data_IF_156892435652
#
_entry.id   IF_156892435652
#
_cell.length_a   1.000
_cell.length_b   1.000
_cell.length_c   1.000
_cell.angle_alpha   90.00
_cell.angle_beta   90.00
_cell.angle_gamma   90.00
#
_symmetry.space_group_name_H-M   'P 1'
#
loop_
_entity.id
_entity.type
_entity.pdbx_description
1 polymer ?
#
# COMPACT_ATOMS: atom_id res chain seq x y z
N UNK A 1 3.04 13.37 2.56
CA UNK A 1 1.74 13.42 1.49
C UNK A 1 2.10 15.01 0.77
N UNK A 2 0.38 15.53 0.11
CA UNK A 2 0.88 16.50 -0.54
C UNK A 2 1.19 17.87 0.57
N UNK A 3 1.70 18.70 -0.28
CA UNK A 3 2.37 20.03 0.60
C UNK A 3 3.92 19.58 0.34
N UNK A 4 4.21 18.78 0.04
CA UNK A 4 5.71 18.29 0.49
C UNK A 4 6.84 17.88 -0.43
N UNK A 5 7.64 19.20 -0.86
CA UNK A 5 8.79 18.88 -2.09
C UNK A 5 9.43 17.03 -1.57
N UNK A 6 8.94 15.94 -1.94
CA UNK A 6 9.76 14.97 -1.65
C UNK A 6 9.89 13.76 -2.35
N UNK A 7 10.72 13.05 -2.89
CA UNK A 7 11.11 12.08 -3.89
C UNK A 7 11.43 10.97 -3.28
N UNK A 8 10.37 10.24 -3.00
CA UNK A 8 11.04 8.67 -2.31
C UNK A 8 11.34 7.00 -3.81
N UNK A 9 12.57 6.80 -3.40
CA UNK A 9 12.63 6.12 -4.89
C UNK A 9 13.77 5.46 -4.32
N UNK A 10 13.58 4.10 -5.18
CA UNK A 10 14.82 2.57 -4.65
C UNK A 10 14.70 2.03 -3.19
N UNK A 11 13.35 2.32 -2.55
CA UNK A 11 13.40 1.64 -1.21
C UNK A 11 13.09 0.15 -1.63
N UNK A 12 13.88 -0.32 -1.07
CA UNK A 12 14.52 -1.94 -1.10
C UNK A 12 13.98 -3.03 0.57
N UNK A 13 13.01 -3.86 0.63
CA UNK A 13 13.05 -4.62 1.64
C UNK A 13 13.09 -6.07 1.48
N UNK A 14 14.29 -6.68 2.11
CA UNK A 14 14.20 -7.94 1.79
C UNK A 14 14.90 -8.89 2.94
N UNK A 15 14.40 -10.62 2.70
CA UNK A 15 14.36 -11.48 3.77
C UNK A 15 14.09 -10.44 5.33
N UNK A 16 12.88 -10.62 5.43
CA UNK A 16 12.22 -10.04 6.57
C UNK A 16 10.87 -10.87 7.08
N UNK A 17 10.68 -11.18 8.20
CA UNK A 17 10.05 -12.12 8.74
C UNK A 17 8.99 -11.42 9.66
N UNK A 18 7.84 -11.04 9.49
CA UNK A 18 6.74 -10.39 10.52
C UNK A 18 5.89 -11.43 10.81
N UNK A 19 5.44 -11.37 12.67
CA UNK A 19 4.12 -12.28 13.20
C UNK A 19 3.59 -11.04 13.68
N UNK A 20 1.95 -11.68 13.50
CA UNK A 20 1.49 -10.50 14.59
C UNK A 20 1.19 -9.11 13.97
N UNK A 21 1.30 -8.60 12.73
CA UNK A 21 1.62 -7.42 12.45
C UNK A 21 -0.13 -7.05 11.93
N UNK A 22 -0.74 -5.66 11.67
CA UNK A 22 -1.77 -5.51 11.36
C UNK A 22 -2.12 -5.54 9.78
N UNK A 23 -0.70 -4.31 9.60
CA UNK A 23 -0.51 -4.61 7.65
C UNK A 23 0.78 -4.66 7.41
N UNK A 24 0.89 -5.53 7.04
CA UNK A 24 2.79 -5.92 6.68
C UNK A 24 2.83 -4.87 5.68
N UNK A 25 2.67 -4.71 4.21
CA UNK A 25 2.71 -3.58 3.62
C UNK A 25 2.10 -2.41 3.27
N UNK A 26 2.47 -1.10 3.43
CA UNK A 26 1.71 0.35 3.19
C UNK A 26 2.74 1.26 2.68
N UNK A 27 2.27 1.28 1.71
CA UNK A 27 2.69 2.69 1.31
C UNK A 27 1.60 4.19 0.57
N UNK A 28 1.22 5.26 1.42
CA UNK A 28 0.55 5.62 1.18
C UNK A 28 0.81 6.86 1.39
N UNK A 29 0.57 7.92 0.25
CA UNK A 29 0.21 8.92 -0.19
C UNK A 29 -0.86 10.08 0.74
N UNK A 30 -1.73 9.50 1.39
CA UNK A 30 -2.85 10.50 2.31
C UNK A 30 -2.11 10.23 3.55
N UNK A 31 -0.19 10.29 3.86
CA UNK A 31 -0.28 10.13 5.15
C UNK A 31 -0.29 11.78 6.51
N UNK A 32 -0.94 11.37 7.41
CA UNK A 32 -1.55 12.38 8.07
C UNK A 32 -0.95 13.23 9.09
N UNK A 33 0.13 12.64 9.39
CA UNK A 33 1.06 13.15 11.15
C UNK A 33 2.05 14.53 10.67
N UNK A 34 1.54 14.77 9.43
CA UNK A 34 2.12 16.56 9.72
C UNK A 34 1.30 17.57 9.96
N UNK A 35 1.28 18.64 9.97
CA UNK A 35 0.77 19.48 10.86
C UNK A 35 -0.62 19.69 10.26
N UNK A 36 -0.42 19.84 8.82
CA UNK A 36 -1.54 19.75 8.07
C UNK A 36 -2.53 18.11 7.12
N UNK A 37 -1.99 17.62 7.27
CA UNK A 37 -1.91 15.99 7.09
C UNK A 37 -3.59 15.70 7.49
N UNK A 38 -4.25 16.56 8.07
CA UNK A 38 -5.33 16.05 7.65
C UNK A 38 -6.55 17.46 7.08
N UNK A 39 -5.84 18.29 6.60
CA UNK A 39 -6.37 19.34 5.58
C UNK A 39 -6.96 18.29 4.52
N UNK A 40 -8.35 19.30 4.25
CA UNK A 40 -8.91 19.07 2.74
C UNK A 40 -7.86 18.89 1.34
N UNK A 41 -6.80 19.63 1.33
CA UNK A 41 -5.73 19.31 0.37
C UNK A 41 -5.03 18.16 0.29
N UNK A 42 -4.92 17.71 1.80
CA UNK A 42 -3.45 16.65 1.95
C UNK A 42 -4.66 15.15 1.60
N UNK A 43 -5.92 15.20 2.32
CA UNK A 43 -6.65 14.18 1.96
C UNK A 43 -7.67 14.15 0.71
N UNK A 44 -7.81 15.01 0.01
CA UNK A 44 -8.70 14.92 -1.25
C UNK A 44 -8.27 13.59 -2.22
N UNK A 45 -9.10 12.51 -2.44
CA UNK A 45 -8.75 11.69 -3.76
C UNK A 45 -9.49 12.09 -5.16
N UNK A 46 -9.10 13.98 -5.17
CA UNK A 46 -9.62 14.07 -5.96
C UNK A 46 -8.39 14.63 -6.85
N UNK A 47 -8.60 15.04 -8.25
CA UNK A 47 -7.31 15.13 -9.21
C UNK A 47 -6.97 16.54 -8.66
N UNK A 48 -5.42 16.96 -8.31
CA UNK A 48 -5.15 17.72 -8.11
C UNK A 48 -3.64 18.72 -9.43
N UNK A 49 -3.56 19.67 -9.50
CA UNK A 49 -2.76 19.95 -10.08
C UNK A 49 -0.93 19.64 -9.87
N UNK A 50 -0.29 19.21 -10.17
CA UNK A 50 0.98 19.09 -10.60
C UNK A 50 1.88 20.00 -10.14
N UNK A 51 2.77 20.37 -9.20
CA UNK A 51 3.64 21.14 -8.56
C UNK A 51 4.63 20.89 -7.91
N UNK A 52 5.48 21.93 -7.35
CA UNK A 52 6.41 21.48 -6.95
C UNK A 52 6.41 20.90 -5.51
N UNK A 53 5.07 20.93 -4.89
CA UNK A 53 4.33 20.67 -3.32
C UNK A 53 4.06 19.02 -3.83
N UNK A 54 4.47 18.53 -4.87
CA UNK A 54 3.47 17.13 -5.14
C UNK A 54 4.24 16.51 -5.01
N UNK A 55 4.53 15.62 -4.12
CA UNK A 55 5.19 14.10 -4.04
C UNK A 55 5.46 13.40 -5.03
N UNK A 56 6.51 12.84 -4.71
CA UNK A 56 6.67 11.47 -5.81
C UNK A 56 7.43 10.88 -5.54
N UNK A 57 6.50 9.41 -5.28
CA UNK A 57 6.78 8.28 -4.55
C UNK A 57 6.92 6.91 -6.26
N UNK A 58 8.44 6.93 -6.08
CA UNK A 58 8.87 6.17 -7.63
C UNK A 58 8.81 4.59 -7.46
N UNK A 59 9.90 3.95 -6.88
CA UNK A 59 10.01 2.38 -6.69
C UNK A 59 10.58 2.30 -5.33
N UNK A 60 9.89 0.78 -5.25
CA UNK A 60 9.75 0.10 -4.31
C UNK A 60 9.65 -1.16 -4.21
N UNK A 61 10.81 -2.08 -3.80
CA UNK A 61 11.02 -3.66 -3.83
C UNK A 61 10.80 -4.32 -2.77
N UNK A 62 9.82 -5.04 -2.58
CA UNK A 62 9.02 -6.16 -1.51
C UNK A 62 10.12 -7.80 -2.14
N UNK A 63 11.10 -8.37 -1.45
CA UNK A 63 11.75 -9.55 -1.42
C UNK A 63 11.89 -10.57 -0.70
N UNK A 64 11.92 -11.66 -0.78
CA UNK A 64 11.01 -12.92 0.18
C UNK A 64 10.99 -12.58 1.64
N UNK A 65 10.09 -12.26 1.98
CA UNK A 65 9.38 -11.61 2.92
C UNK A 65 8.22 -12.87 3.36
N UNK A 66 8.30 -12.64 4.70
CA UNK A 66 6.76 -14.04 5.00
C UNK A 66 5.99 -13.27 6.49
N UNK A 67 5.11 -12.97 6.34
CA UNK A 67 3.84 -12.07 7.17
C UNK A 67 3.38 -13.14 7.85
N UNK A 68 2.82 -13.38 8.68
CA UNK A 68 2.28 -14.52 9.46
C UNK A 68 1.52 -14.02 10.51
N UNK A 69 0.41 -14.43 10.84
CA UNK A 69 -0.91 -14.11 11.68
C UNK A 69 -1.57 -12.35 11.70
N UNK A 70 -1.27 -11.85 10.24
CA UNK A 70 -1.82 -10.61 10.34
C UNK A 70 -2.89 -10.19 10.32
N UNK A 71 -3.28 -9.33 9.95
CA UNK A 71 -4.64 -8.86 11.02
C UNK A 71 -5.82 -7.73 9.86
N UNK A 72 -5.51 -6.86 9.85
CA UNK A 72 -6.54 -6.16 8.95
C UNK A 72 -6.07 -5.82 7.47
N UNK A 73 -4.72 -5.99 6.84
CA UNK A 73 -4.91 -6.23 5.23
C UNK A 73 -2.99 -7.00 5.25
N UNK A 74 -3.67 -7.46 4.09
CA UNK A 74 -2.32 -8.14 3.68
C UNK A 74 -1.25 -6.59 2.81
N UNK A 75 -1.64 -5.99 2.24
CA UNK A 75 -1.34 -4.84 2.16
C UNK A 75 -2.33 -3.20 1.49
N UNK A 76 -1.38 -2.59 2.09
CA UNK A 76 -2.62 -0.96 1.60
C UNK A 76 -1.66 0.24 0.67
N UNK A 77 -1.87 0.39 -0.61
CA UNK A 77 -1.11 1.07 -1.50
C UNK A 77 -1.65 2.32 -1.88
N UNK A 78 -1.89 2.87 -1.91
CA UNK A 78 -2.41 3.75 -2.16
C UNK A 78 -1.59 5.14 -2.82
N UNK A 79 -1.37 5.71 -4.29
CA UNK A 79 -1.08 6.97 -4.98
C UNK A 79 -1.99 8.33 -4.79
N UNK A 80 -1.61 9.03 -5.10
CA UNK A 80 -1.72 10.30 -5.80
C UNK A 80 -2.65 10.00 -6.76
N UNK A 81 -3.91 10.29 -7.18
CA UNK A 81 -4.39 10.37 -8.81
C UNK A 81 -3.76 11.03 -9.66
N UNK A 82 -2.91 12.66 -9.43
CA UNK A 82 -2.30 12.78 -10.28
C UNK A 82 -0.89 12.91 -10.35
N UNK A 83 -0.34 12.21 -9.35
CA UNK A 83 0.87 11.62 -9.74
C UNK A 83 1.33 9.72 -8.86
N UNK A 84 0.52 8.74 -9.91
CA UNK A 84 0.76 7.93 -8.77
C UNK A 84 2.12 7.04 -8.45
N UNK A 85 2.33 6.29 -7.90
CA UNK A 85 3.18 5.54 -7.56
C UNK A 85 3.98 4.75 -8.51
N UNK A 86 5.21 5.25 -9.22
CA UNK A 86 5.65 4.77 -10.41
C UNK A 86 5.79 3.20 -10.43
N UNK A 87 6.00 2.60 -9.38
CA UNK A 87 6.07 1.20 -9.68
C UNK A 87 6.27 0.75 -8.39
N UNK A 88 5.79 -0.67 -7.57
CA UNK A 88 6.01 -1.85 -6.71
C UNK A 88 6.24 -2.99 -7.15
N UNK A 89 7.08 -3.27 -6.63
CA UNK A 89 7.28 -4.85 -6.97
C UNK A 89 7.02 -5.78 -6.15
N UNK A 90 6.47 -6.93 -5.78
CA UNK A 90 6.54 -7.79 -4.50
C UNK A 90 7.00 -8.84 -5.50
N UNK A 91 7.96 -9.61 -4.73
CA UNK A 91 8.79 -10.89 -5.21
C UNK A 91 9.28 -11.68 -4.11
N UNK A 92 8.40 -13.18 -4.39
CA UNK A 92 9.01 -14.14 -3.11
C UNK A 92 8.34 -13.77 -1.67
N UNK A 93 6.80 -13.54 -1.63
CA UNK A 93 5.99 -12.77 -0.43
C UNK A 93 4.80 -13.56 -0.07
N UNK A 94 4.99 -13.87 1.23
CA UNK A 94 3.61 -14.71 1.63
C UNK A 94 3.14 -14.26 2.67
N UNK A 95 1.85 -13.72 2.10
CA UNK A 95 1.23 -13.52 3.56
C UNK A 95 0.33 -14.22 4.02
N UNK A 96 0.02 -14.43 5.92
CA UNK A 96 -1.11 -15.55 5.74
C UNK A 96 -1.97 -14.58 7.21
N UNK A 97 -3.19 -14.56 7.18
CA UNK A 97 -3.79 -14.18 8.66
C UNK A 97 -4.46 -14.36 9.76
N UNK A 98 -4.18 -13.77 11.01
CA UNK A 98 -4.61 -14.65 12.30
C UNK A 98 -5.87 -15.46 12.12
N UNK A 99 -6.42 -16.44 12.90
CA UNK A 99 -7.89 -16.94 12.75
C UNK A 99 -8.59 -16.37 13.43
N UNK A 100 -8.36 -15.62 14.65
CA UNK A 100 -8.70 -14.15 15.64
C UNK A 100 -8.54 -12.62 14.89
N UNK A 101 -8.55 -12.49 13.81
CA UNK A 101 -7.42 -11.09 12.91
C UNK A 101 -8.28 -10.32 13.67
N UNK A 102 -7.41 -9.18 14.68
CA UNK A 102 -8.35 -8.18 14.85
C UNK A 102 -8.84 -7.09 13.48
N UNK A 103 -9.29 -6.32 13.62
CA UNK A 103 -10.03 -5.07 12.81
C UNK A 103 -9.15 -3.68 13.12
N UNK A 104 -9.54 -2.87 12.00
CA UNK A 104 -8.85 -1.65 12.20
C UNK A 104 -8.39 -0.81 11.10
N UNK A 105 -8.37 0.28 11.02
CA UNK A 105 -7.76 0.59 9.52
C UNK A 105 -6.40 0.50 8.60
N UNK A 106 -6.36 0.55 7.75
CA UNK A 106 -4.95 0.31 7.17
C UNK A 106 -4.00 1.16 7.53
N UNK A 107 -2.55 0.76 8.14
CA UNK A 107 -2.06 2.00 8.79
C UNK A 107 -1.54 2.86 8.00
N UNK A 108 -0.89 4.40 8.75
CA UNK A 108 -0.93 5.34 7.82
C UNK A 108 -2.06 5.99 7.24
N UNK A 109 -3.19 5.47 7.36
CA UNK A 109 -4.35 6.01 6.68
C UNK A 109 -5.41 6.73 7.50
N UNK A 110 -6.39 7.49 7.15
CA UNK A 110 -7.35 8.48 7.35
C UNK A 110 -8.64 8.62 6.63
N UNK A 111 -9.69 8.21 6.75
CA UNK A 111 -11.02 8.43 6.54
C UNK A 111 -11.32 7.05 5.44
N UNK A 112 -10.34 5.98 5.86
CA UNK A 112 -11.05 4.62 5.45
C UNK A 112 -11.66 3.85 6.29
N UNK A 113 -12.52 2.77 5.68
CA UNK A 113 -13.07 1.97 5.85
C UNK A 113 -12.47 0.93 6.89
N UNK A 114 -12.96 0.46 8.36
CA UNK A 114 -11.78 -0.38 8.62
C UNK A 114 -12.22 -1.96 8.39
N UNK A 115 -11.54 -2.65 8.00
CA UNK A 115 -11.07 -3.91 8.16
C UNK A 115 -10.65 -5.15 8.56
N UNK A 116 -10.90 -6.30 8.02
CA UNK A 116 -10.11 -7.10 8.89
C UNK A 116 -9.83 -8.23 7.51
N UNK A 117 -8.39 -8.88 7.49
CA UNK A 117 -7.93 -9.69 6.62
C UNK A 117 -8.82 -9.62 5.13
N UNK A 118 -8.08 -8.71 5.16
CA UNK A 118 -8.58 -7.77 3.77
C UNK A 118 -7.33 -8.09 2.70
N UNK A 119 -7.38 -8.79 1.14
CA UNK A 119 -6.16 -9.18 0.34
C UNK A 119 -5.39 -7.46 0.49
N UNK A 120 -4.50 -7.62 -1.11
CA UNK A 120 -3.81 -6.43 -1.21
C UNK A 120 -4.62 -5.62 -2.10
N UNK A 121 -4.70 -4.73 -1.21
CA UNK A 121 -5.59 -3.55 -1.72
C UNK A 121 -3.92 -2.59 -2.27
N UNK A 122 -4.47 -1.79 -3.79
CA UNK A 122 -3.30 -1.03 -4.31
C UNK A 122 -4.49 -0.18 -5.27
N UNK A 123 -3.93 1.07 -5.34
CA UNK A 123 -4.84 2.10 -5.65
C UNK A 123 -3.99 3.32 -6.42
N UNK A 124 -4.15 4.19 -7.86
CA UNK A 124 -2.70 4.78 -8.13
C UNK A 124 -1.53 4.41 -8.37
N UNK A 125 -1.45 3.24 -8.72
CA UNK A 125 -0.11 2.77 -9.48
C UNK A 125 -0.19 2.40 -10.26
N UNK A 126 1.43 3.19 -11.24
CA UNK A 126 1.30 2.70 -12.46
C UNK A 126 1.62 1.59 -12.87
N UNK A 127 2.49 0.64 -12.01
CA UNK A 127 3.34 -0.16 -12.62
C UNK A 127 2.67 -0.93 -11.05
N UNK A 128 2.27 -2.54 -11.72
CA UNK A 128 2.33 -3.62 -10.34
C UNK A 128 2.85 -4.53 -11.09
N UNK A 129 3.98 -5.31 -10.00
CA UNK A 129 4.47 -6.80 -10.28
C UNK A 129 4.19 -7.46 -9.27
N UNK A 130 3.93 -8.44 -9.12
CA UNK A 130 3.39 -9.83 -8.18
C UNK A 130 4.24 -11.09 -8.66
N UNK A 131 5.01 -11.39 -8.04
CA UNK A 131 5.92 -12.76 -9.04
C UNK A 131 6.11 -13.43 -7.64
N UNK A 132 5.56 -14.41 -7.65
CA UNK A 132 5.17 -15.49 -6.14
C UNK A 132 4.78 -14.68 -5.16
N UNK A 133 3.57 -13.75 -5.14
CA UNK A 133 2.83 -13.73 -4.12
C UNK A 133 1.43 -14.67 -3.83
N UNK A 134 2.08 -15.18 -2.90
CA UNK A 134 0.77 -15.87 -1.83
C UNK A 134 -0.13 -15.49 -0.58
N UNK A 135 -1.04 -15.01 -0.63
CA UNK A 135 -2.20 -15.03 0.23
C UNK A 135 -3.47 -15.46 0.51
N UNK A 136 -3.28 -16.03 1.85
CA UNK A 136 -4.02 -16.80 2.18
C UNK A 136 -4.70 -16.40 3.60
N UNK A 137 -5.96 -17.16 3.56
CA UNK A 137 -6.79 -16.61 4.36
C UNK A 137 -7.59 -15.07 4.69
N UNK A 138 -7.50 -14.69 3.49
CA UNK A 138 -8.37 -13.16 3.34
C UNK A 138 -9.89 -14.03 3.45
N UNK A 139 -10.76 -12.89 3.67
CA UNK A 139 -12.37 -11.87 3.56
C UNK A 139 -11.94 -11.73 1.73
N UNK A 140 -12.94 -12.23 1.29
CA UNK A 140 -13.14 -11.23 -0.32
C UNK A 140 -12.21 -11.77 -1.09
N UNK A 141 -11.79 -10.75 -2.04
CA UNK A 141 -10.74 -10.35 -2.69
C UNK A 141 -9.11 -11.14 -2.49
N UNK A 142 -8.41 -11.28 -3.09
CA UNK A 142 -6.82 -11.39 -2.73
C UNK A 142 -6.54 -10.07 -3.17
N UNK A 143 -6.67 -9.64 -4.77
CA UNK A 143 -6.56 -8.67 -5.16
C UNK A 143 -7.59 -7.43 -5.24
N UNK A 144 -7.37 -6.34 -4.31
CA UNK A 144 -8.31 -5.08 -4.75
C UNK A 144 -7.35 -4.23 -5.64
N UNK A 145 -7.38 -3.86 -7.10
CA UNK A 145 -6.61 -3.05 -7.97
C UNK A 145 -7.85 -2.19 -8.15
N UNK A 146 -7.07 -0.75 -8.18
CA UNK A 146 -8.00 0.35 -8.95
C UNK A 146 -6.93 1.35 -9.53
N UNK A 147 -7.11 2.14 -10.97
CA UNK A 147 -6.30 2.24 -10.93
C UNK A 147 -4.84 2.18 -11.62
N UNK A 148 -4.49 1.41 -12.11
CA UNK A 148 -4.05 0.59 -12.57
C UNK A 148 -2.94 0.35 -13.67
N UNK A 149 -2.09 1.34 -14.27
CA UNK A 149 -1.75 1.45 -15.59
C UNK A 149 -1.51 0.01 -16.15
N UNK A 150 -0.16 -0.79 -15.12
CA UNK A 150 0.01 -1.86 -15.94
C UNK A 150 0.27 -2.93 -14.65
N UNK A 151 -0.28 -4.13 -14.85
CA UNK A 151 -0.55 -5.14 -14.03
C UNK A 151 0.35 -6.45 -14.35
N UNK A 152 1.25 -7.08 -13.55
CA UNK A 152 2.03 -8.63 -14.06
C UNK A 152 1.88 -8.97 -12.79
N UNK A 153 1.31 -10.64 -13.02
CA UNK A 153 0.70 -11.44 -12.33
C UNK A 153 1.64 -12.58 -12.49
N UNK A 154 2.67 -13.11 -11.57
CA UNK A 154 3.42 -14.25 -12.31
C UNK A 154 3.33 -15.51 -11.00
N UNK A 155 3.10 -16.52 -11.09
CA UNK A 155 2.56 -17.50 -10.28
C UNK A 155 4.38 -18.22 -10.05
#
# INVERSE_FOLDING_TARGET
>A
GRGEDAILDRITFRKIRMDHVMTPFCANSFYFCDPDGKTAYVQSREVMPVDERTPAMKRFEFSDIEAKNCHVAASYFEGLPEKKIEEIVMKNVSVSFAENAKSGVPVMSEGVETCSKRGLFARNVTKLVLDHVVIEGQVGEKLELHDIDEKIVED
#
